data_IF_982654660710
#
_entry.id   IF_982654660710
#
_cell.length_a   1.000
_cell.length_b   1.000
_cell.length_c   1.000
_cell.angle_alpha   90.00
_cell.angle_beta   90.00
_cell.angle_gamma   90.00
#
_symmetry.space_group_name_H-M   'P 1'
#
loop_
_entity.id
_entity.type
_entity.pdbx_description
1 polymer ?
#
# COMPACT_ATOMS: atom_id res chain seq x y z
N UNK A 1 -9.70 26.25 33.77
CA UNK A 1 -8.83 25.29 33.39
C UNK A 1 -8.26 25.78 32.27
N UNK A 2 -7.04 25.01 32.49
CA UNK A 2 -6.03 25.19 31.17
C UNK A 2 -5.87 24.46 30.26
N UNK A 3 -6.36 24.43 29.18
CA UNK A 3 -5.92 23.79 27.58
C UNK A 3 -4.56 23.64 27.80
N UNK A 4 -4.07 22.41 27.05
CA UNK A 4 -2.71 21.55 26.66
C UNK A 4 -3.07 21.71 24.90
N UNK A 5 -2.57 22.21 24.20
CA UNK A 5 -2.62 22.16 22.75
C UNK A 5 -1.35 22.22 22.14
N UNK A 6 -1.35 20.50 21.57
CA UNK A 6 -0.06 20.63 20.70
C UNK A 6 -0.07 20.14 19.14
N UNK A 7 0.90 21.44 18.27
CA UNK A 7 0.49 21.10 17.17
C UNK A 7 1.27 19.70 16.53
N UNK A 8 0.72 19.12 15.75
CA UNK A 8 1.28 17.90 15.54
C UNK A 8 1.26 18.01 13.66
N UNK A 9 2.25 17.39 13.29
CA UNK A 9 2.32 17.34 11.60
C UNK A 9 1.29 15.99 11.41
N UNK A 10 0.73 16.41 10.26
CA UNK A 10 -0.01 15.20 9.38
C UNK A 10 0.84 14.63 8.40
N UNK A 11 2.22 14.82 8.35
CA UNK A 11 3.13 14.71 7.11
C UNK A 11 4.01 12.99 7.71
N UNK A 12 4.02 12.33 7.18
CA UNK A 12 4.53 10.79 7.44
C UNK A 12 5.46 11.33 7.17
N UNK A 13 6.62 10.87 8.15
CA UNK A 13 8.12 10.13 8.01
C UNK A 13 8.32 9.01 7.37
N UNK A 14 8.85 9.43 5.92
CA UNK A 14 8.71 8.44 5.13
C UNK A 14 9.46 8.55 3.33
N UNK A 15 10.05 7.65 3.18
CA UNK A 15 10.64 8.01 1.76
C UNK A 15 10.15 7.29 0.58
N UNK A 16 8.94 6.68 0.94
CA UNK A 16 8.06 5.56 -0.03
C UNK A 16 7.62 6.74 -0.80
N UNK A 17 7.59 6.47 -2.52
CA UNK A 17 6.75 7.45 -2.95
C UNK A 17 6.13 6.38 -4.00
N UNK A 18 4.93 6.68 -4.75
CA UNK A 18 4.24 5.82 -5.37
C UNK A 18 3.98 6.34 -6.85
N UNK A 19 3.23 5.24 -7.84
CA UNK A 19 2.55 5.35 -9.32
C UNK A 19 1.75 4.85 -8.92
N UNK A 20 0.44 5.50 -10.06
CA UNK A 20 -1.11 4.58 -10.30
C UNK A 20 -1.02 4.37 -11.39
N UNK A 21 -1.91 3.66 -11.82
CA UNK A 21 -2.39 3.18 -12.95
C UNK A 21 -3.49 2.45 -13.31
N UNK A 22 -4.36 2.71 -14.31
CA UNK A 22 -5.52 2.07 -14.72
C UNK A 22 -5.71 1.22 -15.74
N UNK A 23 -5.54 -0.56 -15.48
CA UNK A 23 -5.76 -0.98 -16.64
C UNK A 23 -7.28 -1.39 -16.95
N UNK A 24 -8.08 -1.03 -18.20
CA UNK A 24 -9.06 -1.64 -18.62
C UNK A 24 -9.15 -3.25 -19.32
N UNK A 25 -9.72 -3.65 -18.34
CA UNK A 25 -10.03 -5.45 -19.22
C UNK A 25 -11.25 -5.53 -20.14
N UNK A 26 -11.00 -6.26 -21.19
CA UNK A 26 -11.91 -6.73 -21.89
C UNK A 26 -13.70 -6.78 -21.60
N UNK A 27 -14.04 -7.32 -20.43
CA UNK A 27 -14.89 -7.15 -19.57
C UNK A 27 -15.66 -5.96 -18.88
N UNK A 28 -14.62 -4.85 -19.53
CA UNK A 28 -15.46 -3.25 -18.81
C UNK A 28 -15.15 -3.71 -17.31
N UNK A 29 -14.14 -4.39 -16.90
CA UNK A 29 -13.53 -4.41 -15.71
C UNK A 29 -12.41 -3.32 -15.36
N UNK A 30 -12.11 -2.14 -14.30
CA UNK A 30 -11.21 -1.64 -13.63
C UNK A 30 -9.89 -1.99 -13.06
N UNK A 31 -8.91 -2.35 -13.25
CA UNK A 31 -8.34 -3.12 -12.20
C UNK A 31 -7.14 -2.00 -11.94
N UNK A 32 -6.80 -1.49 -10.92
CA UNK A 32 -5.89 -0.72 -10.27
C UNK A 32 -4.22 -1.02 -10.33
N UNK A 33 -3.64 -0.02 -10.11
CA UNK A 33 -2.39 -0.85 -10.04
C UNK A 33 -1.34 -0.04 -9.51
N UNK A 34 -0.97 -0.35 -8.05
CA UNK A 34 -0.17 0.96 -7.14
C UNK A 34 1.15 0.04 -7.34
N UNK A 35 2.36 1.24 -7.93
CA UNK A 35 3.57 1.00 -7.73
C UNK A 35 4.11 1.93 -6.50
N UNK A 36 4.59 1.32 -5.55
CA UNK A 36 5.52 1.66 -4.45
C UNK A 36 7.37 1.72 -4.71
N UNK A 37 7.44 2.33 -3.88
CA UNK A 37 9.41 2.55 -4.75
C UNK A 37 9.95 2.90 -2.88
N UNK A 38 10.79 2.26 -2.44
CA UNK A 38 11.31 2.82 -1.42
C UNK A 38 12.93 2.45 -1.36
N UNK A 39 13.78 3.59 -1.28
CA UNK A 39 15.18 3.35 -1.74
C UNK A 39 15.72 2.74 -0.40
N UNK A 40 15.33 3.16 0.68
CA UNK A 40 15.98 2.80 1.67
C UNK A 40 15.78 1.33 2.35
N UNK A 41 16.42 0.65 3.50
CA UNK A 41 16.29 -0.63 3.72
C UNK A 41 15.61 -0.47 5.24
N UNK A 42 15.89 0.71 5.76
CA UNK A 42 14.60 0.80 7.46
C UNK A 42 13.51 0.78 6.91
N UNK A 43 12.20 0.08 7.69
CA UNK A 43 11.02 -0.05 7.72
C UNK A 43 10.30 0.88 8.55
N UNK A 44 9.70 2.07 8.19
CA UNK A 44 9.52 3.08 9.38
C UNK A 44 7.59 2.82 9.67
N UNK A 45 7.23 3.41 10.78
CA UNK A 45 5.90 3.06 10.91
C UNK A 45 5.02 4.37 9.90
N UNK A 46 5.37 5.10 9.47
CA UNK A 46 5.36 6.13 8.15
C UNK A 46 5.30 5.37 7.17
N UNK A 47 6.23 4.87 6.86
CA UNK A 47 6.32 3.75 5.86
C UNK A 47 4.76 3.06 5.27
N UNK A 48 4.44 2.23 6.43
CA UNK A 48 3.09 1.20 6.72
C UNK A 48 1.54 1.92 6.53
N UNK A 49 1.77 3.37 7.04
CA UNK A 49 0.81 4.03 6.93
C UNK A 49 0.78 5.15 5.74
N UNK A 50 2.31 5.11 4.99
CA UNK A 50 1.63 5.61 3.76
C UNK A 50 1.25 4.80 2.76
N UNK A 51 1.45 3.33 2.90
CA UNK A 51 0.78 2.44 1.67
C UNK A 51 -0.55 2.27 2.48
N UNK A 52 -0.83 2.09 3.40
CA UNK A 52 -2.08 2.06 3.66
C UNK A 52 -3.14 2.87 2.97
N UNK A 53 -3.07 4.24 3.49
CA UNK A 53 -3.64 5.43 2.96
C UNK A 53 -3.34 5.28 1.74
N UNK A 54 -2.24 5.03 1.00
CA UNK A 54 -2.07 5.36 -0.76
C UNK A 54 -3.16 4.30 -1.43
N UNK A 55 -3.23 2.83 -0.79
CA UNK A 55 -4.34 1.77 -1.07
C UNK A 55 -5.42 2.18 -0.69
N UNK A 56 -5.71 3.00 0.28
CA UNK A 56 -7.44 3.04 0.49
C UNK A 56 -7.94 4.03 -0.32
N UNK A 57 -6.97 5.05 -0.83
CA UNK A 57 -7.46 6.46 -1.42
C UNK A 57 -7.42 5.48 -3.14
N UNK A 58 -6.78 4.62 -3.29
CA UNK A 58 -6.92 4.25 -4.53
C UNK A 58 -7.98 3.23 -4.71
N UNK A 59 -8.46 2.81 -3.63
CA UNK A 59 -9.64 1.81 -3.62
C UNK A 59 -11.16 2.04 -3.97
N UNK A 60 -10.78 3.50 -3.40
CA UNK A 60 -12.53 4.11 -3.26
C UNK A 60 -12.19 5.41 -3.88
N UNK A 61 -11.94 4.99 -5.20
CA UNK A 61 -11.95 6.38 -6.75
C UNK A 61 -12.98 6.31 -6.89
N UNK A 62 -13.46 7.63 -7.18
CA UNK A 62 -15.24 7.76 -7.35
C UNK A 62 -14.88 7.45 -9.13
N UNK A 63 -16.53 7.44 -9.65
CA UNK A 63 -16.65 6.94 -10.63
C UNK A 63 -16.58 8.16 -11.55
N UNK A 64 -15.96 7.90 -12.98
CA UNK A 64 -16.09 6.38 -13.65
C UNK A 64 -14.44 5.51 -13.09
N UNK A 65 -13.47 5.94 -12.24
CA UNK A 65 -12.35 5.58 -12.26
C UNK A 65 -12.24 4.44 -10.64
N UNK A 66 -13.50 3.90 -10.77
CA UNK A 66 -13.74 2.98 -9.59
C UNK A 66 -13.25 1.14 -10.00
N UNK A 67 -12.28 1.49 -9.21
CA UNK A 67 -11.65 -0.31 -9.86
C UNK A 67 -11.96 -1.33 -8.98
N UNK A 68 -11.99 -2.49 -9.73
CA UNK A 68 -12.72 -3.49 -9.26
C UNK A 68 -11.51 -4.25 -8.88
N UNK A 69 -10.44 -4.53 -8.69
CA UNK A 69 -9.35 -4.88 -8.00
C UNK A 69 -7.96 -4.12 -8.05
N UNK A 70 -7.69 -4.41 -7.35
CA UNK A 70 -6.02 -3.63 -7.09
C UNK A 70 -4.95 -5.18 -7.52
N UNK A 71 -3.75 -4.31 -8.01
CA UNK A 71 -2.51 -4.42 -7.97
C UNK A 71 -1.81 -4.26 -6.81
N UNK A 72 -0.94 -4.65 -6.06
CA UNK A 72 -0.15 -3.68 -5.39
C UNK A 72 1.61 -4.04 -5.78
N UNK A 73 2.43 -3.22 -6.20
CA UNK A 73 3.45 -3.90 -6.74
C UNK A 73 4.53 -3.07 -5.80
N UNK A 74 5.55 -3.87 -4.97
CA UNK A 74 6.55 -3.68 -3.98
C UNK A 74 7.42 -4.30 -4.63
N UNK A 75 7.86 -4.53 -5.55
CA UNK A 75 9.57 -5.20 -6.33
C UNK A 75 10.10 -3.97 -6.02
N UNK A 76 10.02 -2.58 -5.79
CA UNK A 76 11.22 -1.90 -6.02
C UNK A 76 10.98 -1.31 -4.62
N UNK A 77 10.36 -2.11 -3.20
CA UNK A 77 10.88 -1.92 -1.98
C UNK A 77 11.39 -2.09 -1.26
N UNK A 78 12.65 -2.16 -0.95
CA UNK A 78 13.97 -2.72 -0.50
C UNK A 78 13.98 -3.15 1.04
N UNK A 79 13.12 -2.44 1.49
CA UNK A 79 12.78 -3.00 3.29
C UNK A 79 12.19 -4.51 3.55
N UNK A 80 13.16 -5.01 4.13
CA UNK A 80 13.05 -5.95 4.93
C UNK A 80 11.58 -5.84 6.03
N UNK A 81 10.15 -7.11 5.46
CA UNK A 81 9.48 -6.89 6.59
C UNK A 81 9.77 -7.69 7.97
N UNK A 82 10.26 -7.54 9.05
CA UNK A 82 10.63 -8.12 9.94
C UNK A 82 9.22 -9.03 10.39
N UNK A 83 9.22 -9.69 11.41
CA UNK A 83 8.85 -10.83 12.06
C UNK A 83 7.50 -9.85 13.24
N UNK A 84 8.21 -8.92 13.66
CA UNK A 84 7.65 -7.74 14.48
C UNK A 84 7.06 -6.94 13.93
N UNK A 85 7.45 -7.06 12.54
CA UNK A 85 5.87 -5.73 12.05
C UNK A 85 4.48 -6.35 11.83
N UNK A 86 3.75 -5.44 12.58
CA UNK A 86 2.45 -5.93 12.13
C UNK A 86 1.87 -6.26 10.62
N UNK A 87 0.37 -7.20 10.71
CA UNK A 87 0.18 -7.32 8.50
C UNK A 87 -0.04 -6.18 8.15
N UNK A 88 0.80 -6.38 6.69
CA UNK A 88 0.24 -5.19 6.21
C UNK A 88 -1.53 -4.93 5.38
N UNK A 89 -1.23 -3.74 5.70
CA UNK A 89 -2.16 -2.71 5.67
C UNK A 89 -3.22 -3.00 4.51
N UNK A 90 -3.03 -3.87 3.59
CA UNK A 90 -3.64 -3.83 1.99
C UNK A 90 -4.40 -5.53 2.59
N UNK A 91 -4.21 -6.36 3.29
CA UNK A 91 -4.58 -7.23 3.70
C UNK A 91 -6.14 -6.86 4.09
N UNK A 92 -6.59 -5.75 4.44
CA UNK A 92 -8.10 -5.63 5.24
C UNK A 92 -9.33 -5.36 3.44
N UNK A 93 -8.69 -5.16 2.82
CA UNK A 93 -9.38 -4.67 1.38
C UNK A 93 -9.51 -5.65 0.62
N UNK A 94 -9.18 -6.78 1.20
CA UNK A 94 -9.46 -7.92 0.22
C UNK A 94 -11.15 -8.79 0.09
N UNK A 95 -11.95 -8.41 0.80
CA UNK A 95 -13.40 -8.37 0.68
C UNK A 95 -14.34 -7.37 -0.15
N UNK A 96 -13.64 -6.08 0.26
CA UNK A 96 -14.65 -5.07 -1.07
C UNK A 96 -13.70 -5.19 -2.09
N UNK A 97 -12.48 -5.20 -2.24
CA UNK A 97 -11.97 -5.00 -3.50
C UNK A 97 -10.81 -5.98 -3.47
N UNK A 98 -10.96 -7.23 -4.14
CA UNK A 98 -9.23 -8.23 -4.22
C UNK A 98 -8.50 -7.16 -4.32
N UNK A 99 -7.27 -7.90 -3.71
CA UNK A 99 -5.85 -7.34 -3.87
C UNK A 99 -4.48 -8.67 -3.52
N UNK A 100 -4.26 -8.22 -4.87
CA UNK A 100 -2.61 -9.22 -5.56
C UNK A 100 -1.64 -8.52 -4.98
N UNK A 101 -0.85 -9.37 -4.40
CA UNK A 101 0.76 -8.52 -4.15
C UNK A 101 1.76 -8.82 -5.31
N UNK A 102 2.58 -7.98 -6.00
CA UNK A 102 3.77 -8.80 -6.40
C UNK A 102 4.82 -8.12 -5.68
N UNK A 103 5.63 -9.13 -5.21
CA UNK A 103 6.92 -9.55 -4.74
C UNK A 103 8.69 -9.54 -5.56
N UNK A 104 9.55 -8.76 -4.68
CA UNK A 104 10.97 -9.22 -5.18
C UNK A 104 10.88 -10.84 -4.99
N UNK A 105 11.45 -11.91 -6.16
CA UNK A 105 11.33 -12.56 -6.06
C UNK A 105 11.85 -13.70 -5.11
N UNK A 106 13.23 -12.46 -4.45
CA UNK A 106 14.16 -13.06 -3.47
C UNK A 106 13.25 -13.40 -2.30
N UNK A 107 11.98 -12.59 -2.07
CA UNK A 107 11.68 -12.73 -0.75
C UNK A 107 10.04 -12.91 -0.56
N UNK A 108 9.86 -13.78 -1.81
CA UNK A 108 8.62 -14.08 -2.13
C UNK A 108 8.16 -15.33 -0.67
N UNK A 109 9.12 -16.25 -0.14
CA UNK A 109 8.74 -17.30 1.01
C UNK A 109 8.29 -16.34 1.89
N UNK A 110 8.60 -15.12 1.96
CA UNK A 110 8.59 -14.54 3.34
C UNK A 110 7.35 -14.10 3.24
N UNK A 111 6.99 -13.42 2.03
CA UNK A 111 5.52 -12.43 2.05
C UNK A 111 4.71 -13.79 2.02
N UNK A 112 4.82 -14.94 1.41
CA UNK A 112 3.83 -16.09 0.91
C UNK A 112 2.97 -16.68 2.48
N UNK A 113 4.67 -16.62 3.99
CA UNK A 113 4.13 -16.96 4.91
C UNK A 113 3.31 -15.85 6.11
N UNK A 114 2.82 -14.48 5.25
CA UNK A 114 2.06 -13.66 5.77
C UNK A 114 0.59 -13.65 5.09
N UNK A 115 0.54 -13.88 4.18
CA UNK A 115 -0.74 -13.94 3.74
C UNK A 115 -1.36 -15.26 3.11
#
# INVERSE_FOLDING_TARGET
>A
MSYHQQNVSLDLDTDVTHQCFLHHTRDEHLIGIIEFNKPSTLLKWGDLEYFRRRTEEFSVMPLPDCINAMIVDIRNVHAFIDNEVPILPWRLLEEDCPVRLVVPQAQLEHYSGLF
#
